data_IF_569012249297
#
_entry.id   IF_569012249297
#
_cell.length_a   1.000
_cell.length_b   1.000
_cell.length_c   1.000
_cell.angle_alpha   90.00
_cell.angle_beta   90.00
_cell.angle_gamma   90.00
#
_symmetry.space_group_name_H-M   'P 1'
#
loop_
_entity.id
_entity.type
_entity.pdbx_description
1 polymer ?
#
# COMPACT_ATOMS: atom_id res chain seq x y z
N UNK A 1 9.15 -7.26 8.03
CA UNK A 1 8.49 -7.70 8.16
C UNK A 1 8.16 -7.03 9.63
N UNK A 2 8.73 -6.87 10.73
CA UNK A 2 8.72 -6.08 12.02
C UNK A 2 7.78 -4.24 11.69
N UNK A 3 8.48 -3.66 10.56
CA UNK A 3 7.98 -2.39 10.76
C UNK A 3 6.51 -2.19 10.13
N UNK A 4 6.12 -3.28 9.40
CA UNK A 4 4.93 -3.32 8.65
C UNK A 4 3.91 -3.26 9.91
N UNK A 5 4.48 -4.48 10.85
CA UNK A 5 3.30 -4.61 11.53
C UNK A 5 3.78 -3.51 12.89
N UNK A 6 4.58 -2.71 13.25
CA UNK A 6 4.23 -1.54 14.10
C UNK A 6 3.69 -0.78 13.73
N UNK A 7 3.48 -0.32 12.74
CA UNK A 7 2.88 0.87 11.82
C UNK A 7 1.18 0.47 11.38
N UNK A 8 1.44 -0.61 11.28
CA UNK A 8 -0.51 -1.28 11.43
C UNK A 8 -1.24 -1.24 12.54
N UNK A 9 0.07 -2.06 13.67
CA UNK A 9 -0.66 -2.25 14.85
C UNK A 9 -1.10 -0.72 15.80
N UNK A 10 0.21 -0.02 15.28
CA UNK A 10 -0.35 1.69 15.43
C UNK A 10 -1.82 2.18 15.40
N UNK A 11 -1.55 2.09 14.42
CA UNK A 11 -2.83 3.07 13.51
C UNK A 11 -4.25 1.81 13.75
N UNK A 12 -4.53 0.92 13.37
CA UNK A 12 -5.75 -0.05 13.29
C UNK A 12 -6.05 -0.97 14.26
N UNK A 13 -5.32 -0.69 15.46
CA UNK A 13 -5.38 -1.63 16.83
C UNK A 13 -5.74 -2.68 16.35
N UNK A 14 -6.54 -3.06 17.30
CA UNK A 14 -7.01 -4.85 17.78
C UNK A 14 -7.65 -5.53 16.35
N UNK A 15 -8.04 -4.47 15.32
CA UNK A 15 -8.41 -4.89 13.94
C UNK A 15 -8.12 -5.61 13.04
N UNK A 16 -6.57 -4.80 13.25
CA UNK A 16 -5.10 -5.61 12.44
C UNK A 16 -4.88 -6.74 12.99
N UNK A 17 -4.89 -6.87 14.71
CA UNK A 17 -4.82 -8.34 15.08
C UNK A 17 -5.64 -9.30 14.16
N UNK A 18 -6.78 -9.74 14.52
CA UNK A 18 -7.97 -10.51 13.34
C UNK A 18 -7.70 -10.61 11.97
N UNK A 19 -7.07 -9.59 11.93
CA UNK A 19 -6.62 -9.47 9.65
C UNK A 19 -5.26 -9.52 9.79
N UNK A 20 -4.22 -9.86 10.26
CA UNK A 20 -2.90 -10.36 10.07
C UNK A 20 -2.77 -11.70 9.68
N UNK A 21 -3.43 -12.58 10.59
CA UNK A 21 -3.29 -13.95 10.11
C UNK A 21 -3.30 -14.46 8.74
N UNK A 22 -4.81 -13.69 8.09
CA UNK A 22 -5.43 -13.97 6.98
C UNK A 22 -4.45 -13.18 5.46
N UNK A 23 -3.95 -11.92 6.05
CA UNK A 23 -3.63 -10.52 5.33
C UNK A 23 -2.29 -11.74 4.36
N UNK A 24 -1.35 -12.20 5.54
CA UNK A 24 -0.16 -12.98 5.52
C UNK A 24 0.21 -13.80 4.68
N UNK A 25 -1.15 -14.93 5.45
CA UNK A 25 -1.56 -16.38 4.51
C UNK A 25 -1.92 -15.88 3.23
N UNK A 26 -2.72 -14.85 3.04
CA UNK A 26 -3.52 -15.13 1.59
C UNK A 26 -2.03 -13.83 0.79
N UNK A 27 -0.80 -13.17 1.34
CA UNK A 27 0.22 -13.12 0.20
C UNK A 27 0.64 -14.21 0.29
N UNK A 28 1.31 -14.85 1.36
CA UNK A 28 2.28 -16.40 0.86
C UNK A 28 1.96 -17.27 -0.11
N UNK A 29 -0.01 -17.77 -0.02
CA UNK A 29 -0.41 -18.59 -0.85
C UNK A 29 -0.31 -17.85 -2.05
N UNK A 30 -0.40 -16.85 -2.70
CA UNK A 30 -0.26 -16.26 -4.45
C UNK A 30 1.21 -16.13 -4.69
N UNK A 31 2.04 -15.34 -4.00
CA UNK A 31 3.72 -15.43 -3.93
C UNK A 31 4.73 -16.25 -3.84
N UNK A 32 4.20 -17.28 -2.44
CA UNK A 32 5.16 -18.11 -1.97
C UNK A 32 6.53 -17.00 -1.52
N UNK A 33 6.19 -16.76 -0.20
CA UNK A 33 7.07 -15.55 0.36
C UNK A 33 8.56 -16.06 0.71
N UNK A 34 8.69 -17.21 1.12
CA UNK A 34 10.04 -17.90 0.99
C UNK A 34 10.92 -17.81 -0.04
N UNK A 35 10.30 -17.85 -1.14
CA UNK A 35 10.76 -18.06 -2.29
C UNK A 35 10.90 -16.68 -3.17
N UNK A 36 10.43 -15.27 -2.49
CA UNK A 36 10.82 -14.20 -3.37
C UNK A 36 11.72 -13.32 -2.90
N UNK A 37 12.24 -12.44 -3.26
CA UNK A 37 12.99 -11.12 -3.37
C UNK A 37 12.36 -9.80 -3.05
N UNK A 38 12.38 -8.88 -1.57
CA UNK A 38 11.59 -8.36 -1.10
C UNK A 38 12.23 -7.11 -1.96
N UNK A 39 11.81 -5.80 -2.11
CA UNK A 39 12.13 -4.64 -2.91
C UNK A 39 11.58 -3.49 -1.87
N UNK A 40 11.95 -2.66 -1.54
CA UNK A 40 11.54 -1.12 -0.82
C UNK A 40 11.90 -0.46 -1.62
N UNK A 41 10.85 0.68 -2.17
CA UNK A 41 10.40 1.70 -2.74
C UNK A 41 10.55 2.90 -1.64
N UNK A 42 11.49 4.05 -1.33
CA UNK A 42 11.68 4.70 -0.67
C UNK A 42 12.24 5.83 -1.36
N UNK A 43 11.26 6.83 -2.17
CA UNK A 43 11.32 8.11 -3.17
C UNK A 43 11.90 9.07 -1.60
N UNK A 44 12.61 9.95 -2.26
CA UNK A 44 12.86 11.18 -2.03
C UNK A 44 11.87 12.33 -1.96
N UNK A 45 12.01 13.39 -1.20
CA UNK A 45 10.61 13.97 -0.19
C UNK A 45 10.26 14.39 -1.67
N UNK A 46 11.32 15.07 -2.79
CA UNK A 46 10.64 15.63 -3.86
C UNK A 46 9.93 14.39 -4.62
N UNK A 47 10.26 13.64 -4.60
CA UNK A 47 9.78 12.41 -5.90
C UNK A 47 8.81 11.32 -5.41
N UNK A 48 8.61 11.72 -3.93
CA UNK A 48 7.42 11.05 -3.22
C UNK A 48 5.81 11.22 -3.98
N UNK A 49 5.10 10.08 -4.19
CA UNK A 49 4.41 10.81 -4.59
C UNK A 49 3.34 10.60 -3.52
N UNK A 50 3.37 10.29 -2.41
CA UNK A 50 2.73 10.13 -1.22
C UNK A 50 3.04 11.12 -0.21
N UNK A 51 4.10 12.24 -1.03
CA UNK A 51 4.75 13.26 0.00
C UNK A 51 3.83 14.56 0.16
N UNK A 52 2.27 14.34 0.11
CA UNK A 52 0.91 15.24 0.87
C UNK A 52 0.93 15.58 2.15
N UNK A 53 0.41 17.19 2.28
CA UNK A 53 0.71 17.75 3.43
C UNK A 53 -0.15 16.07 4.44
N UNK A 54 0.23 15.29 5.35
CA UNK A 54 -0.59 14.90 6.28
C UNK A 54 -0.52 13.40 6.44
N UNK A 55 0.50 12.83 5.50
CA UNK A 55 0.82 11.46 5.73
C UNK A 55 1.92 11.51 6.66
N UNK A 56 1.30 10.53 7.66
CA UNK A 56 2.42 10.11 8.60
C UNK A 56 3.50 9.37 8.28
N UNK A 57 3.16 7.86 7.82
CA UNK A 57 3.81 7.25 7.33
C UNK A 57 3.61 6.90 6.04
N UNK A 58 4.22 6.17 4.98
CA UNK A 58 4.14 5.35 3.83
C UNK A 58 4.75 4.06 3.71
N UNK A 59 4.77 2.86 3.45
CA UNK A 59 5.35 2.03 3.11
C UNK A 59 5.31 1.19 1.89
N UNK A 60 6.04 1.00 0.69
CA UNK A 60 5.96 -0.34 -0.75
C UNK A 60 6.88 -0.99 -0.84
N UNK A 61 6.22 -1.84 -0.36
CA UNK A 61 7.07 -3.35 -1.06
C UNK A 61 6.33 -4.06 -1.93
N UNK A 62 7.81 -5.01 -2.64
CA UNK A 62 7.76 -5.75 -4.01
C UNK A 62 7.63 -6.80 -3.35
N UNK A 63 7.51 -7.89 -3.60
CA UNK A 63 7.37 -8.80 -3.12
C UNK A 63 7.71 -9.86 -4.52
N UNK A 64 9.14 -10.43 -5.19
CA UNK A 64 9.05 -10.26 -6.26
C UNK A 64 9.72 -12.28 -6.07
N UNK A 65 8.59 -12.88 -7.10
CA UNK A 65 9.20 -14.34 -7.27
C UNK A 65 9.66 -14.65 -8.53
N UNK A 66 11.00 -15.05 -8.99
CA UNK A 66 11.73 -15.22 -9.87
C UNK A 66 10.90 -15.81 -10.91
N UNK A 67 10.48 -17.40 -10.27
CA UNK A 67 10.06 -18.53 -10.73
C UNK A 67 8.90 -18.36 -11.05
N UNK A 68 7.85 -17.56 -10.68
CA UNK A 68 6.03 -17.70 -10.96
C UNK A 68 6.30 -16.42 -12.14
N UNK A 69 7.44 -15.36 -12.07
CA UNK A 69 7.55 -14.45 -12.42
C UNK A 69 6.50 -13.02 -12.39
N UNK A 70 6.07 -13.48 -11.20
CA UNK A 70 4.89 -12.59 -10.67
C UNK A 70 5.44 -11.53 -9.22
N UNK A 71 5.16 -10.27 -9.69
CA UNK A 71 5.08 -9.21 -8.16
C UNK A 71 3.84 -9.24 -7.42
N UNK A 72 4.05 -9.09 -6.39
CA UNK A 72 3.19 -8.16 -5.42
C UNK A 72 3.60 -7.13 -4.91
N UNK A 73 2.50 -6.07 -5.16
CA UNK A 73 3.11 -4.69 -4.85
C UNK A 73 2.01 -4.54 -3.62
N UNK A 74 3.03 -4.37 -2.26
CA UNK A 74 2.03 -3.97 -0.87
C UNK A 74 2.54 -2.75 -0.64
N UNK A 75 1.53 -2.07 -0.59
CA UNK A 75 1.50 -0.23 -0.29
C UNK A 75 0.07 -0.25 0.71
N UNK A 76 0.70 0.81 2.12
CA UNK A 76 0.44 1.10 2.94
C UNK A 76 0.65 2.30 3.31
N UNK A 77 0.00 3.45 3.65
CA UNK A 77 -0.26 4.70 3.53
C UNK A 77 -0.76 4.98 4.98
N UNK A 78 -0.49 6.02 6.47
CA UNK A 78 -1.21 6.33 7.20
C UNK A 78 -1.21 8.14 6.74
N UNK A 79 -2.74 8.46 6.77
CA UNK A 79 -2.82 10.00 7.30
C UNK A 79 -3.96 10.53 8.24
N UNK A 80 -3.05 11.32 8.17
CA UNK A 80 -4.23 12.50 9.51
C UNK A 80 -4.88 12.82 9.26
N UNK A 81 -6.10 12.67 9.66
CA UNK A 81 -7.27 13.12 9.26
C UNK A 81 -7.50 14.62 9.34
N UNK A 82 -7.09 15.40 10.25
CA UNK A 82 -7.11 16.63 10.48
C UNK A 82 -6.61 17.25 8.97
N UNK A 83 -5.49 17.00 8.34
CA UNK A 83 -5.15 17.50 7.03
C UNK A 83 -6.23 16.96 6.00
N UNK A 84 -6.43 16.07 5.86
CA UNK A 84 -7.23 15.61 4.70
C UNK A 84 -8.59 16.22 4.56
N UNK A 85 -8.87 17.07 5.84
CA UNK A 85 -10.36 18.24 5.52
C UNK A 85 -10.18 19.60 5.49
N UNK A 86 -8.59 19.69 5.05
CA UNK A 86 -8.20 21.29 4.60
C UNK A 86 -8.09 20.79 3.27
N UNK A 87 -7.78 19.97 2.85
CA UNK A 87 -7.36 19.85 1.53
C UNK A 87 -8.47 18.68 0.62
N UNK A 88 -9.02 19.38 0.02
CA UNK A 88 -10.44 18.81 -0.57
C UNK A 88 -10.16 17.97 -1.73
N UNK A 89 -9.42 16.90 -1.06
CA UNK A 89 -9.00 15.92 -2.51
C UNK A 89 -9.91 14.90 -2.92
N UNK A 90 -10.64 14.77 -3.89
CA UNK A 90 -10.98 14.07 -5.22
C UNK A 90 -10.17 12.61 -4.17
N UNK A 91 -10.92 12.32 -4.75
CA UNK A 91 -10.52 10.33 -5.00
C UNK A 91 -10.16 9.86 -6.12
N UNK A 92 -9.31 10.83 -6.60
CA UNK A 92 -8.57 11.07 -8.46
C UNK A 92 -8.48 9.32 -8.54
N UNK A 93 -9.01 8.08 -8.00
CA UNK A 93 -8.74 6.61 -8.23
C UNK A 93 -9.87 6.46 -9.08
N UNK A 94 -10.78 7.41 -9.82
CA UNK A 94 -11.75 7.01 -11.11
C UNK A 94 -11.10 7.05 -11.92
N UNK A 95 -10.93 5.39 -12.43
CA UNK A 95 -10.99 5.10 -14.23
C UNK A 95 -11.94 6.00 -14.66
N UNK A 96 -11.21 6.85 -15.38
CA UNK A 96 -12.38 7.56 -16.58
C UNK A 96 -12.27 6.61 -17.40
N UNK A 97 -13.43 5.47 -17.50
CA UNK A 97 -14.04 4.88 -19.00
C UNK A 97 -13.97 5.69 -19.66
N UNK A 98 -13.61 5.83 -20.65
CA UNK A 98 -13.77 6.38 -22.26
C UNK A 98 -14.67 6.07 -23.05
N UNK A 99 -15.98 6.75 -22.74
CA UNK A 99 -16.63 6.45 -23.44
C UNK A 99 -16.35 7.16 -24.81
N UNK A 100 -16.05 5.90 -25.97
CA UNK A 100 -16.00 6.57 -27.33
C UNK A 100 -17.48 5.95 -27.82
N UNK A 101 -17.75 6.41 -28.77
CA UNK A 101 -18.86 6.30 -29.45
C UNK A 101 -20.44 6.89 -28.78
N UNK A 102 -20.92 7.81 -29.36
CA UNK A 102 -22.12 7.99 -30.64
C UNK A 102 -22.28 9.52 -30.97
N UNK A 103 -22.59 9.81 -31.86
CA UNK A 103 -23.10 10.85 -32.53
C UNK A 103 -22.93 12.18 -32.86
#
# INVERSE_FOLDING_TARGET
>A
MNSVEANLSAVAGEQYHGLRSALWSAVDDEISLMDCDIYSYNPDLNSDPYGEPGCLWSFNYFFYNKKLKRIVFFTCRAMNQFCVRESGTSSDFAMEDGDDDCY
#
